data_IF_417409158973
#
_entry.id   IF_417409158973
#
_cell.length_a   1.000
_cell.length_b   1.000
_cell.length_c   1.000
_cell.angle_alpha   90.00
_cell.angle_beta   90.00
_cell.angle_gamma   90.00
#
_symmetry.space_group_name_H-M   'P 1'
#
loop_
_entity.id
_entity.type
_entity.pdbx_description
1 polymer ?
#
# COMPACT_ATOMS: atom_id res chain seq x y z
N UNK A 1 -13.70 13.64 -0.52
CA UNK A 1 -13.33 14.40 -2.31
C UNK A 1 -11.36 13.22 -2.05
N UNK A 2 -10.68 13.08 -1.19
CA UNK A 2 -10.02 12.17 -1.42
C UNK A 2 -9.51 10.51 -1.49
N UNK A 3 -10.96 10.19 -0.91
CA UNK A 3 -11.47 9.05 -0.99
C UNK A 3 -11.91 8.44 -2.55
N UNK A 4 -12.22 9.35 -3.15
CA UNK A 4 -13.08 8.83 -4.27
C UNK A 4 -12.11 8.89 -5.26
N UNK A 5 -11.01 9.68 -5.58
CA UNK A 5 -10.17 9.98 -6.64
C UNK A 5 -9.43 8.52 -5.48
N UNK A 6 -9.17 8.61 -5.05
CA UNK A 6 -8.23 6.89 -4.44
C UNK A 6 -8.78 5.68 -4.66
N UNK A 7 -9.88 5.54 -4.61
CA UNK A 7 -9.88 4.72 -5.33
C UNK A 7 -10.62 4.78 -7.02
N UNK A 8 -10.81 5.55 -7.74
CA UNK A 8 -10.63 5.59 -9.26
C UNK A 8 -9.23 5.48 -9.55
N UNK A 9 -7.94 6.31 -8.74
CA UNK A 9 -6.73 5.96 -9.22
C UNK A 9 -5.90 4.54 -8.95
N UNK A 10 -6.50 3.82 -7.87
CA UNK A 10 -6.54 2.66 -7.28
C UNK A 10 -7.61 1.56 -8.28
N UNK A 11 -8.52 1.80 -9.07
CA UNK A 11 -9.30 1.08 -9.55
C UNK A 11 -8.52 1.41 -11.43
N UNK A 12 -7.97 2.43 -11.70
CA UNK A 12 -7.17 2.77 -12.75
C UNK A 12 -5.99 1.67 -12.76
N UNK A 13 -5.39 1.60 -11.64
CA UNK A 13 -3.91 0.93 -11.44
C UNK A 13 -4.73 -0.71 -11.59
N UNK A 14 -5.61 -1.24 -10.94
CA UNK A 14 -5.75 -2.91 -10.60
C UNK A 14 -6.70 -2.94 -12.43
N UNK A 15 -6.75 -1.73 -13.03
CA UNK A 15 -7.05 -2.74 -14.90
C UNK A 15 -5.93 -2.46 -15.49
N UNK A 16 -4.70 -2.68 -14.92
CA UNK A 16 -3.73 -2.67 -16.09
C UNK A 16 -3.16 -4.18 -15.64
N UNK A 17 -2.82 -4.96 -16.75
CA UNK A 17 -2.37 -6.06 -16.48
C UNK A 17 -1.50 -6.75 -16.05
N UNK A 18 -0.73 -5.83 -14.94
CA UNK A 18 0.20 -5.92 -14.11
C UNK A 18 0.27 -6.87 -13.10
N UNK A 19 -1.28 -6.49 -12.26
CA UNK A 19 -1.66 -7.40 -11.01
C UNK A 19 -2.16 -8.50 -11.23
N UNK A 20 -2.48 -9.11 -12.50
CA UNK A 20 -3.02 -10.05 -12.72
C UNK A 20 -2.22 -11.05 -12.45
N UNK A 21 -1.05 -11.53 -13.43
CA UNK A 21 0.14 -12.53 -13.62
C UNK A 21 0.93 -12.22 -12.84
N UNK A 22 2.10 -10.92 -12.74
CA UNK A 22 3.30 -10.88 -12.54
C UNK A 22 2.82 -10.70 -9.97
N UNK A 23 1.63 -10.08 -10.17
CA UNK A 23 1.58 -9.54 -8.86
C UNK A 23 1.28 -11.09 -7.80
N UNK A 24 0.34 -12.16 -8.67
CA UNK A 24 -0.08 -13.11 -8.35
C UNK A 24 1.24 -13.96 -7.72
N UNK A 25 2.16 -13.97 -8.68
CA UNK A 25 3.44 -14.76 -8.63
C UNK A 25 4.05 -14.08 -7.52
N UNK A 26 4.42 -13.16 -7.18
CA UNK A 26 5.03 -12.41 -6.13
C UNK A 26 4.06 -12.75 -4.96
N UNK A 27 2.85 -12.71 -4.71
CA UNK A 27 2.11 -13.11 -3.62
C UNK A 27 2.05 -14.59 -3.57
N UNK A 28 2.51 -15.52 -4.27
CA UNK A 28 2.73 -16.92 -4.53
C UNK A 28 4.35 -17.02 -3.66
N UNK A 29 5.05 -16.56 -3.71
CA UNK A 29 6.49 -16.52 -3.55
C UNK A 29 7.09 -15.68 -2.27
N UNK A 30 6.55 -15.03 -1.90
CA UNK A 30 6.55 -14.37 -0.72
C UNK A 30 4.96 -13.71 0.26
N UNK A 31 5.83 -14.75 1.28
CA UNK A 31 4.52 -14.45 2.01
C UNK A 31 4.16 -12.71 3.19
N UNK A 32 5.02 -11.75 3.21
CA UNK A 32 4.71 -10.62 3.07
C UNK A 32 3.77 -9.88 2.49
N UNK A 33 4.06 -10.44 0.92
CA UNK A 33 3.47 -10.11 -0.53
C UNK A 33 2.01 -10.98 -0.31
N UNK A 34 1.88 -11.36 0.04
CA UNK A 34 0.60 -12.79 0.19
C UNK A 34 -0.31 -11.70 1.43
N UNK A 35 -0.06 -11.62 2.68
CA UNK A 35 -0.48 -10.99 4.08
C UNK A 35 -0.70 -9.66 3.69
N UNK A 36 -0.01 -9.03 2.99
CA UNK A 36 -0.35 -7.38 2.82
C UNK A 36 -1.59 -7.51 1.89
N UNK A 37 -2.01 -8.17 1.10
CA UNK A 37 -2.59 -8.37 0.36
C UNK A 37 -4.21 -8.45 0.33
N UNK A 38 -4.14 -9.78 1.41
CA UNK A 38 -5.27 -10.43 2.15
C UNK A 38 -5.47 -9.49 3.09
N UNK A 39 -4.95 -8.81 3.53
CA UNK A 39 -5.18 -7.53 4.59
C UNK A 39 -6.04 -6.06 3.68
N UNK A 40 -5.40 -6.13 2.37
CA UNK A 40 -6.01 -5.16 1.12
C UNK A 40 -7.42 -5.65 0.82
N UNK A 41 -7.35 -6.36 0.94
CA UNK A 41 -8.66 -7.41 -0.09
C UNK A 41 -9.62 -7.26 0.98
N UNK A 42 -9.69 -7.77 1.87
CA UNK A 42 -10.61 -7.61 3.47
C UNK A 42 -10.86 -6.39 3.52
N UNK A 43 -9.86 -4.88 3.93
CA UNK A 43 -10.14 -3.49 3.69
C UNK A 43 -11.14 -2.97 2.71
N UNK A 44 -10.98 -3.75 1.67
CA UNK A 44 -11.65 -3.35 0.61
C UNK A 44 -12.86 -3.51 0.07
N UNK A 45 -12.94 -4.91 1.03
CA UNK A 45 -14.81 -5.39 1.12
C UNK A 45 -15.23 -4.73 2.46
N UNK A 46 -14.49 -4.45 3.19
CA UNK A 46 -15.16 -3.81 4.49
C UNK A 46 -15.63 -2.13 3.68
N UNK A 47 -14.41 -1.70 3.10
CA UNK A 47 -14.85 -0.27 2.88
C UNK A 47 -16.18 -0.41 2.03
N UNK A 48 -15.96 -0.85 0.84
CA UNK A 48 -17.69 -1.58 -0.03
C UNK A 48 -18.86 -1.63 0.50
N UNK A 49 -18.98 -2.93 1.64
CA UNK A 49 -20.19 -3.18 2.44
C UNK A 49 -20.38 -1.80 3.41
N UNK A 50 -19.53 -0.72 3.70
CA UNK A 50 -19.70 -0.05 4.84
C UNK A 50 -20.45 1.09 3.81
N UNK A 51 -20.18 1.10 2.11
CA UNK A 51 -20.68 2.49 1.33
C UNK A 51 -21.98 1.81 0.94
N UNK A 52 -22.19 0.35 0.92
CA UNK A 52 -23.71 -0.19 0.25
C UNK A 52 -24.68 -0.49 1.42
N UNK A 53 -24.59 -0.56 2.91
CA UNK A 53 -25.25 -0.73 3.69
C UNK A 53 -24.96 -0.24 5.32
N UNK A 54 -25.65 0.79 5.09
CA UNK A 54 -25.81 1.49 6.45
C UNK A 54 -25.89 0.79 7.96
N UNK A 55 -25.32 0.39 8.77
CA UNK A 55 -25.22 0.13 9.83
C UNK A 55 -24.15 -1.14 9.85
N UNK A 56 -23.73 -1.81 8.92
CA UNK A 56 -22.91 -2.89 8.22
C UNK A 56 -21.99 -2.78 9.71
N UNK A 57 -21.06 -2.01 9.87
CA UNK A 57 -20.30 -1.54 11.28
C UNK A 57 -20.49 -2.11 12.32
N UNK A 58 -22.34 -1.78 12.18
CA UNK A 58 -22.38 -3.11 13.99
C UNK A 58 -22.82 -4.29 13.94
N UNK A 59 -22.43 -4.73 12.88
CA UNK A 59 -22.52 -6.18 12.61
C UNK A 59 -21.57 -7.43 12.95
N UNK A 60 -21.77 -8.24 13.35
CA UNK A 60 -21.35 -9.54 13.32
C UNK A 60 -19.58 -10.16 12.48
N UNK A 61 -20.40 -9.84 11.55
CA UNK A 61 -19.65 -9.76 10.10
C UNK A 61 -18.61 -8.86 9.50
N UNK A 62 -18.94 -7.61 10.16
CA UNK A 62 -18.17 -6.23 10.32
C UNK A 62 -16.52 -7.29 10.95
N UNK A 63 -17.36 -7.04 12.56
CA UNK A 63 -15.96 -7.27 12.81
C UNK A 63 -14.97 -8.55 13.02
N UNK A 64 -15.71 -10.17 12.66
CA UNK A 64 -14.88 -11.08 12.21
C UNK A 64 -14.12 -10.68 11.21
N UNK A 65 -14.64 -9.77 9.80
CA UNK A 65 -13.70 -9.49 8.91
C UNK A 65 -12.84 -8.60 9.21
N UNK A 66 -12.99 -7.59 9.90
CA UNK A 66 -12.24 -6.44 10.72
C UNK A 66 -11.24 -7.19 11.26
N UNK A 67 -11.06 -8.09 12.45
CA UNK A 67 -9.91 -8.88 12.87
C UNK A 67 -9.53 -9.34 11.80
N UNK A 68 -9.86 -10.62 10.82
CA UNK A 68 -8.97 -11.07 9.81
C UNK A 68 -8.31 -9.90 8.76
N UNK A 69 -8.75 -9.20 8.29
CA UNK A 69 -8.00 -7.58 7.67
C UNK A 69 -7.06 -7.71 8.23
N UNK A 70 -6.89 -7.35 10.13
CA UNK A 70 -5.88 -6.52 10.52
C UNK A 70 -4.87 -8.12 11.71
N UNK A 71 -5.37 -9.03 11.45
CA UNK A 71 -4.57 -10.80 11.52
C UNK A 71 -3.64 -10.78 10.58
N UNK A 72 -3.96 -10.25 8.98
CA UNK A 72 -3.31 -10.21 8.08
C UNK A 72 -2.20 -9.25 7.65
N UNK A 73 -3.01 -7.45 8.08
CA UNK A 73 -2.01 -6.52 8.15
C UNK A 73 -0.76 -7.21 8.95
N UNK A 74 -0.72 -7.27 10.40
CA UNK A 74 0.38 -7.57 11.29
C UNK A 74 1.05 -8.82 10.68
N UNK A 75 0.50 -10.07 10.00
CA UNK A 75 1.37 -10.94 9.35
C UNK A 75 2.34 -10.89 8.60
N UNK A 76 1.37 -9.29 7.60
CA UNK A 76 2.63 -9.03 6.28
C UNK A 76 3.91 -8.21 6.96
N UNK A 77 3.28 -7.84 8.32
CA UNK A 77 4.55 -6.44 9.04
C UNK A 77 5.44 -7.58 9.62
N UNK A 78 5.04 -8.79 10.10
CA UNK A 78 5.98 -9.87 10.64
C UNK A 78 7.12 -10.42 9.47
N UNK A 79 6.02 -10.84 8.53
CA UNK A 79 6.80 -11.54 7.63
C UNK A 79 7.82 -10.42 6.96
N UNK A 80 7.28 -9.28 6.42
CA UNK A 80 8.71 -8.17 6.05
C UNK A 80 10.29 -8.19 7.01
N UNK A 81 9.45 -8.13 8.37
CA UNK A 81 10.93 -7.70 9.29
C UNK A 81 11.32 -8.92 10.08
N UNK A 82 11.36 -10.07 9.61
CA UNK A 82 12.23 -11.80 9.38
C UNK A 82 12.53 -11.94 8.36
N UNK A 83 12.61 -11.36 7.05
CA UNK A 83 13.17 -11.13 5.61
C UNK A 83 14.80 -10.53 5.90
N UNK A 84 15.93 -11.51 5.53
CA UNK A 84 17.05 -10.73 5.56
C UNK A 84 17.17 -9.95 4.56
N UNK A 85 18.28 -8.99 4.13
CA UNK A 85 18.55 -8.29 3.25
C UNK A 85 19.07 -8.53 2.11
N UNK A 86 17.99 -9.31 1.38
CA UNK A 86 17.88 -9.99 -0.17
C UNK A 86 17.44 -9.12 -1.06
N UNK A 87 17.60 -8.90 -2.00
CA UNK A 87 16.60 -7.96 -2.96
C UNK A 87 15.13 -8.45 -3.10
N UNK A 88 14.71 -9.64 -2.38
CA UNK A 88 13.66 -10.24 -2.61
C UNK A 88 12.59 -9.09 -1.00
N UNK A 89 13.62 -9.26 -0.35
CA UNK A 89 13.32 -8.04 1.38
C UNK A 89 12.55 -7.23 0.63
N UNK A 90 13.82 -6.42 -0.18
CA UNK A 90 13.57 -4.70 -0.87
C UNK A 90 12.02 -4.41 -1.44
N UNK A 91 11.63 -6.08 -2.21
CA UNK A 91 10.70 -6.18 -3.38
C UNK A 91 9.20 -6.02 -2.21
N UNK A 92 9.43 -6.78 -1.23
CA UNK A 92 8.42 -7.13 -0.57
C UNK A 92 7.93 -6.07 0.83
N UNK A 93 9.25 -5.12 0.92
CA UNK A 93 9.38 -3.99 2.18
C UNK A 93 8.59 -2.90 1.27
N UNK A 94 9.07 -2.56 0.23
CA UNK A 94 8.41 -1.30 -0.63
C UNK A 94 6.42 -1.92 -1.28
N UNK A 95 6.36 -3.25 -1.54
CA UNK A 95 5.15 -3.39 -1.68
C UNK A 95 4.26 -3.73 -0.52
N UNK A 96 4.39 -3.94 0.13
CA UNK A 96 4.12 -4.18 1.75
C UNK A 96 3.93 -2.35 2.62
N UNK A 97 4.60 -1.56 1.70
CA UNK A 97 4.45 0.21 2.22
C UNK A 97 3.45 0.73 1.04
N UNK A 98 3.45 0.09 -0.23
CA UNK A 98 2.38 0.69 -1.12
C UNK A 98 1.01 0.35 -0.66
N UNK A 99 0.49 -1.18 -0.37
CA UNK A 99 -0.20 -1.63 0.22
C UNK A 99 -0.81 -1.03 1.20
N UNK A 100 0.00 -0.98 2.50
CA UNK A 100 -0.59 -0.51 4.16
C UNK A 100 -0.91 1.18 3.82
N UNK A 101 -0.47 2.06 2.97
CA UNK A 101 -0.67 2.88 2.12
C UNK A 101 -1.98 3.34 1.73
N UNK A 102 -2.48 2.35 1.22
CA UNK A 102 -3.80 2.15 0.65
C UNK A 102 -5.13 1.77 1.59
N UNK A 103 -4.20 0.76 2.50
CA UNK A 103 -5.01 0.38 3.89
C UNK A 103 -5.58 1.71 4.39
N UNK A 104 -4.61 2.32 5.07
CA UNK A 104 -5.06 3.23 5.81
C UNK A 104 -5.60 4.49 5.04
N UNK A 105 -5.53 4.91 3.90
CA UNK A 105 -6.55 5.57 3.24
C UNK A 105 -7.79 4.73 3.01
N UNK A 106 -7.96 3.66 3.10
CA UNK A 106 -9.26 3.35 3.22
C UNK A 106 -10.11 3.16 4.30
N UNK A 107 -9.44 3.45 5.31
CA UNK A 107 -9.63 3.37 6.74
C UNK A 107 -9.91 5.09 6.90
N UNK A 108 -9.55 5.86 6.68
CA UNK A 108 -9.70 7.57 6.86
C UNK A 108 -8.20 7.67 7.74
N UNK A 109 -7.64 7.08 8.10
CA UNK A 109 -6.35 7.17 9.10
C UNK A 109 -5.26 8.01 8.34
N UNK A 110 -5.87 9.42 8.12
CA UNK A 110 -4.74 9.91 7.23
C UNK A 110 -3.23 10.36 8.36
N UNK A 111 -3.41 10.25 9.36
CA UNK A 111 -1.92 10.70 10.13
C UNK A 111 -1.26 8.69 9.59
N UNK A 112 -1.48 7.55 10.02
CA UNK A 112 -0.90 6.70 9.49
C UNK A 112 -0.23 6.55 8.51
N UNK A 113 -1.46 7.22 7.05
CA UNK A 113 -1.18 7.03 5.98
C UNK A 113 0.38 8.51 5.60
N UNK A 114 0.35 8.96 6.21
CA UNK A 114 1.14 10.08 5.91
C UNK A 114 2.62 9.85 6.44
N UNK A 115 2.65 8.56 7.64
CA UNK A 115 3.93 8.21 8.35
C UNK A 115 4.16 7.05 7.21
N UNK A 116 3.48 6.32 6.68
CA UNK A 116 3.61 4.92 5.65
C UNK A 116 4.63 5.72 4.43
N UNK A 117 3.77 6.63 4.12
CA UNK A 117 3.88 7.55 2.68
C UNK A 117 5.66 7.85 2.87
N UNK A 118 5.62 8.68 3.78
CA UNK A 118 7.22 9.28 4.06
C UNK A 118 8.20 7.71 3.93
N UNK A 119 7.68 6.54 4.59
CA UNK A 119 8.56 5.45 5.08
C UNK A 119 9.10 5.22 3.74
N UNK A 120 7.47 4.85 2.53
CA UNK A 120 7.79 4.37 1.17
C UNK A 120 8.54 5.32 0.93
N UNK A 121 8.50 6.34 0.73
CA UNK A 121 9.54 7.25 -0.47
C UNK A 121 10.99 7.43 0.13
N UNK A 122 11.64 7.22 1.34
CA UNK A 122 12.47 6.60 1.91
C UNK A 122 13.09 5.55 1.88
N UNK A 123 12.15 4.73 1.57
CA UNK A 123 12.56 2.86 0.97
C UNK A 123 12.77 2.83 -0.44
N UNK A 124 11.88 3.54 -1.23
CA UNK A 124 12.49 4.00 -3.07
C UNK A 124 13.54 4.52 -3.10
N UNK A 125 13.54 5.49 -2.21
CA UNK A 125 15.02 6.67 -2.30
C UNK A 125 16.33 5.82 -2.70
N UNK A 126 16.23 4.83 -1.52
CA UNK A 126 17.35 3.92 -0.98
C UNK A 126 17.42 2.66 -2.61
N UNK A 127 15.98 2.03 -2.60
CA UNK A 127 16.54 0.87 -3.86
C UNK A 127 16.79 1.57 -5.08
N UNK A 128 16.63 3.10 -5.42
CA UNK A 128 16.71 3.57 -6.40
C UNK A 128 18.62 3.94 -6.46
N UNK A 129 18.80 4.12 -5.38
CA UNK A 129 20.36 4.71 -5.09
C UNK A 129 21.04 3.45 -5.14
N UNK A 130 20.75 2.16 -4.91
CA UNK A 130 21.13 0.67 -5.39
C UNK A 130 21.04 0.12 -6.62
N UNK A 131 20.08 0.51 -7.35
CA UNK A 131 20.03 0.13 -8.88
C UNK A 131 21.16 0.96 -9.30
N UNK A 132 21.08 2.65 -9.06
CA UNK A 132 21.59 2.91 -9.75
C UNK A 132 23.77 2.74 -9.34
N UNK A 133 23.99 2.20 -8.42
CA UNK A 133 24.99 2.14 -8.37
C UNK A 133 25.60 0.38 -8.22
N UNK A 134 24.34 0.01 -9.15
CA UNK A 134 24.70 -1.24 -9.39
C UNK A 134 24.49 -2.61 -8.83
N UNK A 135 24.47 -2.29 -7.23
CA UNK A 135 24.12 -3.17 -5.92
C UNK A 135 22.82 -4.17 -5.73
N UNK A 136 21.59 -3.78 -7.11
CA UNK A 136 20.62 -4.23 -6.83
C UNK A 136 20.43 -4.77 -8.55
N UNK A 137 20.26 -6.29 -8.61
CA UNK A 137 19.72 -6.15 -9.83
C UNK A 137 18.34 -5.67 -10.48
N UNK A 138 18.08 -5.17 -11.46
CA UNK A 138 16.83 -4.59 -11.74
C UNK A 138 16.31 -5.83 -12.61
N UNK A 139 15.45 -6.31 -11.69
CA UNK A 139 14.19 -7.41 -11.85
C UNK A 139 12.82 -6.46 -12.86
N UNK A 140 12.02 -7.67 -14.01
CA UNK A 140 11.22 -6.50 -14.00
C UNK A 140 9.85 -6.39 -13.00
N UNK A 141 9.80 -7.23 -12.22
CA UNK A 141 9.31 -6.98 -10.97
C UNK A 141 9.46 -6.17 -10.15
N UNK A 142 10.40 -5.91 -9.65
CA UNK A 142 10.74 -4.83 -8.43
C UNK A 142 10.65 -3.30 -9.95
N UNK A 143 10.81 -3.45 -10.77
CA UNK A 143 10.56 -1.86 -11.85
C UNK A 143 8.91 -1.95 -12.14
N UNK A 144 8.33 -2.75 -11.93
CA UNK A 144 7.10 -2.55 -11.90
C UNK A 144 6.46 -1.85 -10.69
N UNK A 145 7.27 -2.82 -9.55
CA UNK A 145 7.10 -2.04 -8.39
C UNK A 145 7.23 -0.72 -7.68
N UNK A 146 8.61 -0.46 -8.18
CA UNK A 146 8.80 0.90 -8.55
C UNK A 146 8.33 1.88 -9.21
N UNK A 147 7.84 1.96 -10.29
CA UNK A 147 6.87 2.56 -11.18
C UNK A 147 5.53 2.78 -10.36
N UNK A 148 5.00 2.00 -9.85
CA UNK A 148 3.19 1.61 -9.15
C UNK A 148 3.77 2.60 -7.68
N UNK A 149 5.08 2.66 -6.83
CA UNK A 149 5.47 3.35 -5.95
C UNK A 149 5.44 4.68 -6.23
N UNK A 150 6.26 4.98 -7.31
CA UNK A 150 6.22 6.09 -7.84
C UNK A 150 4.50 7.12 -8.20
N UNK A 151 3.71 6.43 -9.04
CA UNK A 151 2.57 6.75 -9.34
C UNK A 151 1.61 7.03 -7.84
N UNK A 152 1.50 6.04 -7.10
CA UNK A 152 1.05 6.66 -5.85
C UNK A 152 1.32 7.18 -4.75
N UNK A 153 2.50 7.77 -4.75
CA UNK A 153 3.25 8.66 -3.87
C UNK A 153 3.28 9.77 -4.55
N UNK A 154 4.04 10.02 -5.56
CA UNK A 154 3.72 11.47 -5.94
C UNK A 154 2.06 12.11 -6.08
N UNK A 155 1.22 11.17 -6.28
CA UNK A 155 0.01 11.36 -6.62
C UNK A 155 -0.66 12.09 -5.14
N UNK A 156 -0.20 11.37 -4.22
CA UNK A 156 -0.82 11.49 -2.44
C UNK A 156 0.27 12.25 -2.23
N UNK A 157 1.15 12.78 -2.61
CA UNK A 157 2.21 14.39 -1.95
C UNK A 157 1.58 15.46 -2.61
N UNK A 158 1.32 15.16 -4.27
CA UNK A 158 0.60 16.37 -4.57
C UNK A 158 -0.71 16.74 -4.09
N UNK A 159 -1.26 16.09 -3.37
CA UNK A 159 -2.73 16.28 -2.87
C UNK A 159 -2.74 16.28 -1.75
N UNK A 160 -1.88 15.77 -0.78
CA UNK A 160 -1.30 16.34 0.94
C UNK A 160 -0.42 17.97 0.25
N UNK A 161 0.35 18.78 -0.56
CA UNK A 161 0.61 19.77 -0.81
C UNK A 161 -0.57 20.45 -0.92
N UNK A 162 -1.43 20.72 -1.94
CA UNK A 162 -2.66 21.06 -2.26
C UNK A 162 -3.37 21.09 -1.04
N UNK A 163 -3.72 20.38 -0.33
CA UNK A 163 -4.50 20.78 0.69
C UNK A 163 -3.57 21.49 2.43
N UNK A 164 -2.51 21.15 2.25
CA UNK A 164 -1.40 22.24 3.24
C UNK A 164 -1.47 23.63 2.71
N UNK A 165 -1.29 23.84 1.40
CA UNK A 165 -1.55 25.20 0.63
C UNK A 165 -3.12 25.76 1.57
N UNK A 166 -3.73 24.74 0.89
CA UNK A 166 -5.48 25.28 1.42
C UNK A 166 -5.65 25.44 2.89
N UNK A 167 -5.09 24.91 3.89
CA UNK A 167 -5.13 24.92 5.05
C UNK A 167 -4.14 25.84 5.55
N UNK A 168 -3.52 25.97 5.52
CA UNK A 168 -1.80 26.65 5.72
C UNK A 168 -1.23 26.22 6.86
N UNK A 169 -1.17 25.24 6.44
CA UNK A 169 -0.47 23.77 7.80
C UNK A 169 0.65 23.13 6.60
N UNK A 170 1.83 22.89 7.19
CA UNK A 170 2.69 22.03 6.50
C UNK A 170 2.31 20.60 7.64
N UNK A 171 1.69 19.90 6.83
CA UNK A 171 1.43 18.38 7.00
C UNK A 171 2.74 17.64 6.74
N UNK A 172 3.81 18.07 5.99
CA UNK A 172 5.50 17.42 5.75
C UNK A 172 6.00 17.47 6.59
N UNK A 173 6.10 18.13 7.57
CA UNK A 173 6.84 18.48 9.27
C UNK A 173 7.31 17.45 9.49
#
# INVERSE_FOLDING_TARGET
>A
MLRDRTLSAISRFFKEQIWRSKFLLMAQTNPAIWHAMMSLSSYHLLYLRRMHYPGFEKTRDFHELSIRALTQYNAAIRAVMRSQESPQYKLSKLMSCVVFVIIEMLRDDVAKALILLRLGINILRHIEQELAEGNLPASDALLAIIALAKLLFDWLYEEVLRVSQIIGVDLLQ
#
